data_IF_652703597326
#
_entry.id   IF_652703597326
#
_cell.length_a   1.000
_cell.length_b   1.000
_cell.length_c   1.000
_cell.angle_alpha   90.00
_cell.angle_beta   90.00
_cell.angle_gamma   90.00
#
_symmetry.space_group_name_H-M   'P 1'
#
loop_
_entity.id
_entity.type
_entity.pdbx_description
1 polymer ?
#
# COMPACT_ATOMS: atom_id res chain seq x y z
N UNK A 1 -0.38 -18.83 -12.38
CA UNK A 1 0.73 -17.81 -11.88
C UNK A 1 0.78 -17.27 -10.53
N UNK A 2 1.62 -16.67 -9.79
CA UNK A 2 1.88 -16.02 -8.77
C UNK A 2 0.46 -15.25 -7.89
N UNK A 3 0.55 -14.24 -9.00
CA UNK A 3 -0.23 -12.77 -8.17
C UNK A 3 -1.97 -13.69 -8.38
N UNK A 4 -2.09 -14.21 -9.15
CA UNK A 4 -3.86 -14.73 -9.41
C UNK A 4 -4.31 -15.78 -8.20
N UNK A 5 -3.19 -16.33 -8.18
CA UNK A 5 -3.66 -17.84 -6.90
C UNK A 5 -3.57 -16.99 -5.64
N UNK A 6 -4.88 -17.68 -4.95
CA UNK A 6 -5.07 -17.63 -3.66
C UNK A 6 -4.58 -17.41 -2.76
N UNK A 7 -4.73 -16.26 -1.67
CA UNK A 7 -3.55 -16.37 -0.79
C UNK A 7 -3.81 -17.43 0.55
N UNK A 8 -2.36 -17.38 0.83
CA UNK A 8 -1.72 -18.22 2.01
C UNK A 8 -0.45 -18.29 2.38
N UNK A 9 0.38 -18.82 2.98
CA UNK A 9 1.58 -18.31 3.78
C UNK A 9 2.29 -17.69 2.61
N UNK A 10 2.64 -18.55 2.03
CA UNK A 10 3.92 -17.73 1.03
C UNK A 10 2.92 -16.48 0.01
N UNK A 11 1.82 -16.49 -0.10
CA UNK A 11 1.43 -15.51 -1.05
C UNK A 11 0.65 -14.41 -0.28
N UNK A 12 0.35 -14.23 0.72
CA UNK A 12 -0.67 -13.24 1.37
C UNK A 12 -0.36 -11.90 0.11
N UNK A 13 -1.48 -11.36 1.00
CA UNK A 13 -1.83 -9.84 0.08
C UNK A 13 -0.52 -9.03 -0.31
N UNK A 14 -0.37 -8.93 1.01
CA UNK A 14 1.21 -7.92 1.24
C UNK A 14 2.34 -8.27 0.40
N UNK A 15 2.54 -9.47 0.63
CA UNK A 15 3.44 -10.13 -0.70
C UNK A 15 3.90 -9.89 -2.04
N UNK A 16 2.26 -9.99 -2.49
CA UNK A 16 2.20 -9.96 -3.58
C UNK A 16 2.37 -8.63 -3.84
N UNK A 17 1.91 -7.41 -3.09
CA UNK A 17 1.86 -5.99 -3.26
C UNK A 17 3.23 -5.65 -3.44
N UNK A 18 3.87 -6.19 -2.29
CA UNK A 18 5.41 -5.79 -2.25
C UNK A 18 6.46 -6.20 -3.33
N UNK A 19 6.25 -7.57 -4.17
CA UNK A 19 6.76 -8.05 -4.91
C UNK A 19 6.14 -7.07 -6.31
N UNK A 20 4.70 -6.66 -6.30
CA UNK A 20 4.52 -5.94 -7.65
C UNK A 20 5.39 -4.63 -7.71
N UNK A 21 6.02 -4.02 -6.34
CA UNK A 21 6.17 -2.50 -6.22
C UNK A 21 7.92 -3.03 -6.63
N UNK A 22 8.30 -4.07 -6.15
CA UNK A 22 9.64 -4.56 -6.46
C UNK A 22 9.93 -4.66 -8.13
N UNK A 23 8.93 -5.03 -8.86
CA UNK A 23 9.30 -5.01 -10.30
C UNK A 23 8.91 -3.70 -11.12
N UNK A 24 7.91 -2.54 -10.44
CA UNK A 24 7.75 -1.08 -11.32
C UNK A 24 8.99 -0.53 -10.31
N UNK A 25 9.84 -0.93 -9.17
CA UNK A 25 10.69 -0.19 -8.98
C UNK A 25 12.53 -0.60 -9.74
N UNK A 26 12.65 -1.59 -10.35
CA UNK A 26 13.14 -1.83 -11.39
C UNK A 26 13.18 -1.57 -12.91
N UNK A 27 11.52 -1.78 -13.21
CA UNK A 27 11.15 -1.17 -14.66
C UNK A 27 10.04 -0.79 -14.50
N UNK A 28 9.72 1.00 -14.12
CA UNK A 28 8.84 1.30 -14.15
C UNK A 28 7.96 1.19 -15.30
N UNK A 29 7.99 1.08 -16.71
CA UNK A 29 7.08 1.02 -17.36
C UNK A 29 6.15 0.00 -17.28
N UNK A 30 6.23 -1.44 -16.68
CA UNK A 30 5.58 -2.22 -16.26
C UNK A 30 4.54 -1.85 -15.25
N UNK A 31 4.31 -0.63 -15.17
CA UNK A 31 3.46 -0.07 -13.79
C UNK A 31 1.71 0.05 -14.64
N UNK A 32 1.62 0.02 -15.96
CA UNK A 32 0.42 -0.17 -17.10
C UNK A 32 -0.05 -1.69 -17.12
N UNK A 33 0.80 -2.59 -17.03
CA UNK A 33 0.54 -3.81 -16.34
C UNK A 33 0.60 -4.78 -15.39
N UNK A 34 1.28 -3.65 -14.23
CA UNK A 34 1.19 -4.32 -12.63
C UNK A 34 0.19 -3.55 -12.02
N UNK A 35 -0.37 -1.99 -11.74
CA UNK A 35 -0.50 -1.52 -11.24
C UNK A 35 -0.11 -0.96 -9.86
N UNK A 36 0.80 -0.97 -9.72
CA UNK A 36 1.40 -0.84 -8.20
C UNK A 36 2.42 -0.18 -8.48
N UNK A 37 3.06 1.16 -7.61
CA UNK A 37 4.04 1.68 -7.84
C UNK A 37 4.45 2.77 -6.89
N UNK A 38 5.93 2.38 -6.49
CA UNK A 38 6.33 3.65 -5.26
C UNK A 38 6.43 4.91 -6.16
N UNK A 39 5.83 5.92 -5.32
CA UNK A 39 5.74 7.53 -5.38
C UNK A 39 6.68 8.02 -4.16
N UNK A 40 6.98 7.89 -3.07
CA UNK A 40 7.48 8.22 -2.52
C UNK A 40 8.93 6.97 -1.68
N UNK A 41 9.59 7.35 -0.55
CA UNK A 41 9.73 6.30 0.38
C UNK A 41 8.83 5.45 1.04
N UNK A 42 7.56 5.95 1.15
CA UNK A 42 6.55 5.07 1.55
C UNK A 42 5.16 4.61 0.95
N UNK A 43 5.33 6.34 0.10
CA UNK A 43 3.98 5.89 -0.62
C UNK A 43 3.87 5.54 -1.58
N UNK A 44 2.42 4.59 -2.10
CA UNK A 44 2.23 3.68 -3.20
C UNK A 44 1.37 4.48 -4.17
N UNK A 45 1.61 4.58 -5.37
CA UNK A 45 -0.05 4.74 -5.87
C UNK A 45 -0.20 3.12 -6.59
N UNK A 46 -1.31 3.05 -6.40
CA UNK A 46 -2.22 2.21 -7.34
C UNK A 46 -3.07 2.52 -8.14
N UNK A 47 -3.13 1.78 -9.62
CA UNK A 47 -4.02 1.55 -10.07
C UNK A 47 -4.90 0.31 -9.98
N UNK A 48 -6.28 0.81 -9.38
CA UNK A 48 -7.59 0.01 -8.98
C UNK A 48 -7.55 -1.02 -10.22
N UNK A 49 -8.08 -1.16 -11.14
CA UNK A 49 -8.31 -2.04 -12.23
C UNK A 49 -7.33 -3.24 -12.89
N UNK A 50 -5.91 -2.54 -12.74
CA UNK A 50 -5.03 -2.89 -13.74
C UNK A 50 -4.23 -3.73 -12.58
N UNK A 51 -4.47 -3.45 -10.86
CA UNK A 51 -3.47 -4.14 -10.03
C UNK A 51 -4.81 -5.38 -9.61
N UNK A 52 -6.07 -5.12 -9.65
CA UNK A 52 -7.34 -6.27 -9.63
C UNK A 52 -7.01 -7.43 -10.84
N UNK A 53 -6.79 -6.98 -11.89
CA UNK A 53 -6.82 -7.98 -12.83
C UNK A 53 -5.51 -8.80 -12.44
N UNK A 54 -4.25 -7.75 -12.31
CA UNK A 54 -3.40 -8.57 -11.66
C UNK A 54 -3.19 -9.72 -11.19
N UNK A 55 -4.44 -9.31 -9.65
CA UNK A 55 -4.45 -10.20 -8.65
C UNK A 55 -5.84 -11.57 -9.18
N UNK A 56 -6.49 -11.15 -10.29
CA UNK A 56 -7.97 -12.20 -10.66
C UNK A 56 -8.91 -11.56 -9.27
N UNK A 57 -8.87 -10.34 -9.20
CA UNK A 57 -10.04 -10.05 -8.68
C UNK A 57 -10.53 -9.37 -9.41
N UNK A 58 -12.31 -9.98 -9.64
CA UNK A 58 -13.75 -9.14 -9.89
C UNK A 58 -14.01 -8.36 -9.41
N UNK A 59 -14.53 -8.43 -8.00
CA UNK A 59 -14.92 -7.38 -7.42
C UNK A 59 -13.76 -6.09 -6.64
N UNK A 60 -13.44 -5.24 -8.32
CA UNK A 60 -12.18 -4.30 -7.02
C UNK A 60 -12.72 -3.85 -5.98
N UNK A 61 -13.63 -2.90 -5.62
CA UNK A 61 -13.61 -2.11 -4.72
C UNK A 61 -14.03 -2.89 -3.32
N UNK A 62 -15.00 -4.04 -3.53
CA UNK A 62 -15.22 -4.90 -2.10
C UNK A 62 -13.80 -6.00 -1.82
N UNK A 63 -12.64 -6.11 -3.01
CA UNK A 63 -11.83 -6.74 -2.67
C UNK A 63 -10.67 -6.52 -2.57
N UNK A 64 -10.57 -5.18 -2.84
CA UNK A 64 -9.60 -4.00 -2.56
C UNK A 64 -9.51 -3.16 -1.74
N UNK A 65 -10.49 -2.11 -1.42
CA UNK A 65 -10.80 -1.08 -1.35
C UNK A 65 -12.23 -1.24 0.15
N UNK A 66 -12.83 -1.76 0.18
CA UNK A 66 -13.52 -1.95 1.49
C UNK A 66 -12.98 -1.99 2.73
N UNK A 67 -13.61 -2.10 3.74
CA UNK A 67 -13.45 -2.45 4.81
C UNK A 67 -13.02 -3.61 5.64
N UNK A 68 -13.23 -3.96 4.39
CA UNK A 68 -13.32 -5.89 4.67
C UNK A 68 -12.00 -6.17 3.57
N UNK A 69 -12.03 -5.46 2.83
CA UNK A 69 -10.82 -5.51 1.34
C UNK A 69 -9.16 -5.67 1.65
N UNK A 70 -8.93 -6.05 0.96
CA UNK A 70 -7.24 -6.39 1.06
C UNK A 70 -6.71 -5.51 1.52
N UNK A 71 -6.43 -4.34 1.22
CA UNK A 71 -5.38 -3.26 1.67
C UNK A 71 -6.04 -2.86 3.22
N UNK A 72 -7.29 -2.67 3.63
CA UNK A 72 -7.60 -2.16 4.89
C UNK A 72 -7.17 -3.64 6.05
N UNK A 73 -7.47 -4.54 5.60
CA UNK A 73 -7.21 -5.80 6.31
C UNK A 73 -5.60 -6.54 6.40
N UNK A 74 -4.67 -5.29 5.61
CA UNK A 74 -3.42 -5.96 5.80
C UNK A 74 -2.47 -4.73 6.43
N UNK A 75 -3.50 -3.72 6.97
CA UNK A 75 -2.70 -2.66 7.76
C UNK A 75 -2.40 -1.57 6.26
N UNK A 76 -2.78 -1.53 5.41
CA UNK A 76 -2.75 -0.63 4.28
C UNK A 76 -4.09 0.90 4.22
N UNK A 77 -3.41 2.23 4.31
CA UNK A 77 -4.35 3.10 4.62
C UNK A 77 -4.34 4.48 3.29
N UNK A 78 -5.86 4.71 3.12
CA UNK A 78 -5.64 5.37 1.50
C UNK A 78 -4.82 6.88 1.50
N UNK A 79 -4.34 7.12 1.53
CA UNK A 79 -3.81 8.67 1.53
C UNK A 79 -4.32 9.74 0.64
N UNK A 80 -4.99 10.76 0.92
CA UNK A 80 -5.74 11.58 -0.18
C UNK A 80 -4.93 12.61 -1.32
N UNK A 81 -4.63 12.93 -2.23
CA UNK A 81 -3.93 13.81 -2.93
C UNK A 81 -3.53 14.69 -2.64
N UNK A 82 -4.18 15.32 -1.36
CA UNK A 82 -4.50 16.42 -1.02
C UNK A 82 -3.69 16.97 -0.11
N UNK A 83 -3.38 15.17 0.65
CA UNK A 83 -3.08 15.46 1.71
C UNK A 83 -1.40 15.64 2.10
N UNK A 84 -1.28 16.74 3.49
CA UNK A 84 0.48 17.30 3.67
C UNK A 84 1.27 16.28 2.76
N UNK A 85 1.45 14.66 2.86
CA UNK A 85 1.99 13.82 2.59
C UNK A 85 2.10 13.69 1.22
N UNK A 86 1.36 13.79 0.29
CA UNK A 86 1.58 13.43 -1.24
C UNK A 86 2.28 14.74 -1.72
N UNK A 87 1.80 15.70 -0.72
CA UNK A 87 1.73 17.78 -1.39
C UNK A 87 3.49 17.47 -1.47
N UNK A 88 3.71 17.52 -0.28
CA UNK A 88 5.45 17.51 0.40
C UNK A 88 6.42 16.51 -0.63
N UNK A 89 6.05 15.67 -1.39
CA UNK A 89 7.17 14.93 -2.31
C UNK A 89 7.06 15.34 -3.86
N UNK A 90 6.31 16.82 -4.01
CA UNK A 90 6.46 17.16 -5.39
C UNK A 90 6.65 16.30 -6.62
N UNK A 91 5.73 15.58 -6.75
CA UNK A 91 5.38 14.73 -7.37
C UNK A 91 4.08 15.16 -8.54
N UNK A 92 3.97 15.05 -9.84
CA UNK A 92 2.98 14.59 -10.49
C UNK A 92 2.20 13.61 -10.37
N UNK A 93 0.82 14.16 -9.19
CA UNK A 93 -0.24 13.39 -9.15
C UNK A 93 -1.72 13.98 -10.13
N UNK A 94 -1.74 14.16 -11.45
CA UNK A 94 -2.48 14.50 -12.02
C UNK A 94 -3.02 13.25 -12.63
N UNK A 95 -3.21 12.22 -12.45
CA UNK A 95 -3.55 11.25 -13.06
C UNK A 95 -4.43 10.37 -11.69
N UNK A 96 -3.92 10.72 -10.48
CA UNK A 96 -4.82 10.69 -9.28
C UNK A 96 -5.68 10.97 -8.65
N UNK A 97 -7.20 10.65 -8.99
CA UNK A 97 -8.60 10.53 -8.77
C UNK A 97 -9.35 10.22 -7.33
N UNK A 98 -8.59 9.35 -6.56
CA UNK A 98 -8.53 9.41 -5.05
C UNK A 98 -9.68 7.97 -5.61
N UNK A 99 -10.00 6.79 -6.34
CA UNK A 99 -10.76 6.43 -7.05
C UNK A 99 -10.47 5.21 -8.16
N UNK A 100 -9.87 5.33 -8.88
CA UNK A 100 -9.67 4.28 -9.77
C UNK A 100 -8.12 4.37 -9.70
N UNK A 101 -7.22 5.41 -9.51
CA UNK A 101 -5.83 5.82 -9.25
C UNK A 101 -5.73 6.30 -7.82
N UNK A 102 -5.31 5.81 -7.02
CA UNK A 102 -5.18 5.76 -5.28
C UNK A 102 -3.79 5.80 -4.83
N UNK A 103 -3.56 6.23 -3.62
CA UNK A 103 -2.11 6.31 -2.48
C UNK A 103 -2.27 5.84 -1.59
N UNK A 104 -1.42 4.72 -1.41
CA UNK A 104 -1.53 4.48 0.25
C UNK A 104 -0.20 4.34 0.55
N UNK A 105 -0.22 4.27 2.31
CA UNK A 105 0.56 3.91 3.11
C UNK A 105 0.83 3.00 3.49
N UNK A 106 1.30 2.04 4.42
CA UNK A 106 1.33 1.23 5.50
C UNK A 106 1.26 1.56 7.05
N UNK A 107 0.69 1.51 7.23
CA UNK A 107 0.83 1.77 8.96
C UNK A 107 1.17 1.29 9.96
N UNK A 108 1.66 0.58 9.64
CA UNK A 108 2.71 -0.78 10.46
C UNK A 108 4.47 0.11 9.51
N UNK A 109 4.37 1.14 8.96
CA UNK A 109 5.63 1.21 8.14
C UNK A 109 6.47 0.32 7.82
N UNK A 110 6.04 -1.15 7.44
CA UNK A 110 7.19 -2.21 6.99
C UNK A 110 6.95 -2.10 5.63
N UNK A 111 6.71 -1.25 5.02
CA UNK A 111 6.80 -0.97 3.54
C UNK A 111 7.23 0.28 3.02
N UNK A 112 8.53 0.20 2.88
CA UNK A 112 9.69 1.36 2.59
C UNK A 112 10.01 1.07 0.87
N UNK A 113 10.16 1.87 -0.03
CA UNK A 113 11.08 1.60 -1.19
C UNK A 113 12.34 1.13 -1.12
N UNK A 114 12.96 1.81 -0.40
CA UNK A 114 14.67 1.36 -0.20
C UNK A 114 15.03 0.08 0.78
N UNK A 115 14.10 -0.36 1.75
CA UNK A 115 13.93 -1.40 2.56
C UNK A 115 13.39 -2.64 2.02
N UNK A 116 14.16 -3.80 2.84
CA UNK A 116 13.48 -5.10 1.96
C UNK A 116 12.61 -5.46 3.22
N UNK A 117 11.35 -6.09 2.46
CA UNK A 117 9.94 -6.18 3.44
C UNK A 117 10.73 -7.37 3.79
N UNK A 118 10.64 -7.18 5.38
CA UNK A 118 10.46 -8.63 6.13
C UNK A 118 9.00 -9.52 6.38
N UNK A 119 9.05 -10.68 5.75
CA UNK A 119 7.78 -11.48 5.87
C UNK A 119 7.52 -11.71 7.17
N UNK A 120 6.92 -11.25 7.64
CA UNK A 120 6.66 -12.41 8.99
C UNK A 120 5.40 -12.64 9.32
N UNK A 121 5.47 -13.88 9.79
CA UNK A 121 3.71 -14.51 10.15
C UNK A 121 2.31 -14.02 10.57
N UNK A 122 2.82 -12.88 11.06
CA UNK A 122 1.72 -12.01 12.12
C UNK A 122 1.97 -10.24 11.55
N UNK A 123 0.81 -9.71 11.17
CA UNK A 123 1.00 -8.34 11.33
C UNK A 123 1.47 -7.92 12.85
N UNK A 124 2.24 -6.54 13.09
CA UNK A 124 2.52 -6.13 13.90
C UNK A 124 1.32 -5.65 14.59
N UNK A 125 1.24 -5.23 16.01
CA UNK A 125 0.48 -4.63 16.73
C UNK A 125 0.94 -3.38 16.69
N UNK A 126 -0.44 -2.58 16.29
CA UNK A 126 0.02 -0.76 16.76
C UNK A 126 0.77 -0.77 18.34
N UNK A 127 1.83 -0.01 18.09
CA UNK A 127 2.68 -0.13 19.82
C UNK A 127 1.93 1.16 20.02
N UNK A 128 1.35 1.24 21.47
CA UNK A 128 0.88 1.77 22.39
C UNK A 128 1.44 2.86 22.96
N UNK A 129 2.49 2.72 22.59
CA UNK A 129 3.81 3.79 22.14
C UNK A 129 3.37 5.67 22.57
N UNK A 130 2.27 6.10 21.57
CA UNK A 130 1.98 7.95 22.01
C UNK A 130 0.90 7.96 22.62
N UNK A 131 0.60 7.25 24.03
CA UNK A 131 0.10 7.63 25.34
C UNK A 131 0.60 8.07 26.50
N UNK A 132 2.10 8.40 26.02
CA UNK A 132 3.22 8.55 27.46
C UNK A 132 3.52 10.57 27.45
N UNK A 133 3.29 10.94 26.64
CA UNK A 133 3.82 12.48 26.09
C UNK A 133 2.82 13.56 26.69
N UNK A 134 1.83 13.32 26.66
CA UNK A 134 0.88 14.06 27.54
C UNK A 134 0.60 14.62 29.03
N UNK A 135 1.13 13.56 29.68
CA UNK A 135 1.29 13.73 30.85
C UNK A 135 1.87 14.69 31.79
N UNK A 136 3.23 14.91 31.50
CA UNK A 136 4.12 15.19 31.90
C UNK A 136 4.27 17.20 31.92
N UNK A 137 3.35 18.07 31.43
CA UNK A 137 3.00 19.56 31.50
C UNK A 137 2.31 19.78 32.75
N UNK A 138 1.30 19.24 33.47
CA UNK A 138 1.12 20.29 34.46
C UNK A 138 1.71 19.51 35.99
N UNK A 139 2.63 20.25 36.09
CA UNK A 139 3.07 20.57 37.58
C UNK A 139 4.15 21.66 38.00
#
# INVERSE_FOLDING_TARGET
MYFTRRNGAGRRFDFKLYNALCITKVFPPAYAFIGAMWIGPTLMKIHSLTFAHLLGIHAVQGGLFHKQGNFSRHGFQQVQKQSPQAIQLNIDLRDVDDYNVRLFTDQYNRFSRDTEFVITDSLPTPNDEDEEEEAASEK
#
